data_IF_818384588422
#
_entry.id   IF_818384588422
#
_cell.length_a   1.000
_cell.length_b   1.000
_cell.length_c   1.000
_cell.angle_alpha   90.00
_cell.angle_beta   90.00
_cell.angle_gamma   90.00
#
_symmetry.space_group_name_H-M   'P 1'
#
loop_
_entity.id
_entity.type
_entity.pdbx_description
1 polymer ?
#
# COMPACT_ATOMS: atom_id res chain seq x y z
N UNK A 1 39.21 -19.55 52.46
CA UNK A 1 39.04 -20.73 53.27
C UNK A 1 37.65 -21.45 53.96
N UNK A 2 37.31 -22.41 53.68
CA UNK A 2 37.15 -23.42 53.82
C UNK A 2 35.38 -23.23 54.05
N UNK A 3 34.37 -24.02 53.25
CA UNK A 3 34.54 -25.52 53.06
C UNK A 3 33.40 -26.33 54.22
N UNK A 4 32.50 -26.78 53.83
CA UNK A 4 32.57 -28.70 54.22
C UNK A 4 30.73 -27.85 54.99
N UNK A 5 29.51 -28.76 54.83
CA UNK A 5 29.58 -30.03 54.09
C UNK A 5 28.54 -30.44 54.80
N UNK A 6 27.61 -31.61 53.95
CA UNK A 6 26.76 -32.60 54.34
C UNK A 6 25.71 -32.82 55.38
N UNK A 7 24.59 -33.58 54.97
CA UNK A 7 24.44 -34.72 54.35
C UNK A 7 22.65 -34.81 54.72
N UNK A 8 21.44 -35.27 53.86
CA UNK A 8 21.40 -36.74 53.18
C UNK A 8 20.23 -37.30 54.42
N UNK A 9 19.29 -38.12 53.82
CA UNK A 9 18.77 -39.24 53.94
C UNK A 9 17.76 -39.90 53.88
N UNK A 10 16.74 -39.71 52.37
CA UNK A 10 16.32 -41.52 51.60
C UNK A 10 15.26 -41.45 53.10
N UNK A 11 13.95 -42.25 52.60
CA UNK A 11 14.11 -43.21 51.31
C UNK A 11 12.69 -43.95 51.24
N UNK A 12 11.91 -43.91 49.93
CA UNK A 12 11.44 -45.27 49.45
C UNK A 12 9.88 -45.38 49.67
N UNK A 13 8.79 -46.02 49.51
CA UNK A 13 8.49 -47.00 48.34
C UNK A 13 7.03 -46.88 47.94
N UNK A 14 6.85 -46.93 46.75
CA UNK A 14 6.27 -48.03 45.89
C UNK A 14 4.82 -48.58 45.99
N UNK A 15 4.14 -48.36 44.85
CA UNK A 15 3.80 -49.61 44.50
C UNK A 15 3.05 -50.02 43.39
N UNK A 16 3.59 -50.40 41.88
CA UNK A 16 2.74 -50.74 40.87
C UNK A 16 2.39 -52.22 40.84
N UNK A 17 1.49 -52.66 39.81
CA UNK A 17 1.20 -53.89 39.10
C UNK A 17 0.85 -53.09 37.95
N UNK A 18 0.50 -53.54 36.51
CA UNK A 18 1.58 -54.54 35.66
C UNK A 18 0.98 -55.20 34.52
N UNK A 19 1.39 -54.53 33.20
CA UNK A 19 1.21 -56.06 32.01
C UNK A 19 0.03 -56.45 31.36
N UNK A 20 -0.10 -55.89 30.55
CA UNK A 20 0.06 -56.47 29.17
C UNK A 20 -0.27 -55.80 27.36
N UNK A 21 0.88 -55.67 26.71
CA UNK A 21 0.90 -55.56 25.06
C UNK A 21 -0.25 -56.56 24.61
N UNK A 22 -0.32 -56.25 23.58
CA UNK A 22 -1.04 -57.26 22.75
C UNK A 22 -1.39 -56.15 21.45
N UNK A 23 -0.92 -56.86 20.79
CA UNK A 23 -1.08 -55.70 18.50
C UNK A 23 -1.67 -56.61 18.25
N UNK A 24 -2.73 -55.63 17.75
CA UNK A 24 -3.69 -55.60 16.27
C UNK A 24 -4.74 -56.55 15.91
N UNK A 25 -5.99 -56.23 15.31
CA UNK A 25 -5.93 -55.66 13.96
C UNK A 25 -7.15 -54.76 13.80
N UNK A 26 -6.88 -53.77 12.77
CA UNK A 26 -7.85 -52.93 12.63
C UNK A 26 -8.63 -53.57 11.59
N UNK A 27 -9.96 -53.21 11.46
CA UNK A 27 -11.32 -53.60 10.99
C UNK A 27 -12.55 -53.66 11.25
N UNK A 28 -13.01 -52.76 11.90
CA UNK A 28 -14.68 -53.07 12.14
C UNK A 28 -15.30 -51.39 12.79
N UNK A 29 -16.50 -51.08 12.74
CA UNK A 29 -17.52 -50.06 13.28
C UNK A 29 -17.02 -48.72 12.89
N UNK A 30 -16.78 -48.51 11.67
CA UNK A 30 -17.62 -47.62 10.34
C UNK A 30 -19.30 -48.18 10.52
N UNK A 31 -20.39 -47.02 10.78
CA UNK A 31 -21.96 -47.67 11.10
C UNK A 31 -21.90 -47.45 12.55
N UNK A 32 -21.75 -45.94 13.43
CA UNK A 32 -22.63 -45.64 14.40
C UNK A 32 -22.30 -44.44 15.33
N UNK A 33 -22.60 -42.61 14.03
CA UNK A 33 -22.60 -41.77 14.86
C UNK A 33 -24.40 -40.95 13.98
N UNK A 34 -24.90 -40.88 14.80
CA UNK A 34 -26.23 -39.84 14.62
C UNK A 34 -25.51 -38.48 14.91
N UNK A 35 -25.95 -37.72 13.48
CA UNK A 35 -25.92 -36.18 13.55
C UNK A 35 -26.31 -35.70 14.51
N UNK A 36 -25.25 -34.95 15.69
CA UNK A 36 -26.06 -33.75 16.83
C UNK A 36 -26.28 -32.60 16.03
N UNK A 37 -27.11 -31.37 16.22
CA UNK A 37 -27.04 -30.32 15.59
C UNK A 37 -25.71 -29.48 15.55
N UNK A 38 -25.01 -29.17 14.84
CA UNK A 38 -24.14 -28.01 14.76
C UNK A 38 -24.57 -26.93 14.98
N UNK A 39 -23.68 -25.95 15.49
CA UNK A 39 -24.18 -24.39 15.48
C UNK A 39 -23.81 -23.56 14.39
N UNK A 40 -24.42 -23.28 14.39
CA UNK A 40 -24.61 -22.29 12.63
C UNK A 40 -23.27 -21.48 12.91
N UNK A 41 -21.68 -21.61 13.08
CA UNK A 41 -20.62 -21.06 12.47
C UNK A 41 -21.14 -20.25 11.03
N UNK A 42 -21.37 -18.40 11.06
CA UNK A 42 -22.19 -18.22 9.92
C UNK A 42 -20.81 -17.87 8.57
N UNK A 43 -20.53 -19.14 8.29
CA UNK A 43 -19.52 -19.23 7.01
C UNK A 43 -20.25 -17.78 6.24
N UNK A 44 -19.62 -16.81 5.83
CA UNK A 44 -20.07 -15.80 4.86
C UNK A 44 -20.29 -16.13 3.40
N UNK A 45 -20.60 -17.05 3.06
CA UNK A 45 -20.92 -16.81 1.86
C UNK A 45 -20.65 -15.58 0.72
N UNK A 46 -19.51 -15.71 -0.04
CA UNK A 46 -19.55 -14.99 -0.52
C UNK A 46 -19.99 -15.03 -1.91
N UNK A 47 -21.27 -14.64 -1.43
CA UNK A 47 -22.53 -14.14 -2.62
C UNK A 47 -21.58 -13.68 -4.12
N UNK A 48 -22.04 -14.40 -5.02
CA UNK A 48 -21.57 -14.05 -6.08
C UNK A 48 -21.90 -12.36 -6.59
N UNK A 49 -20.92 -10.84 -6.13
CA UNK A 49 -21.20 -9.65 -6.41
C UNK A 49 -21.66 -9.21 -7.46
N UNK A 50 -22.80 -9.30 -8.38
CA UNK A 50 -22.71 -8.61 -9.59
C UNK A 50 -21.80 -7.36 -9.77
N UNK A 51 -20.94 -7.47 -11.07
CA UNK A 51 -19.85 -6.25 -11.42
C UNK A 51 -20.87 -4.78 -11.52
N UNK A 52 -21.98 -4.39 -11.36
CA UNK A 52 -22.72 -3.44 -11.55
C UNK A 52 -23.25 -3.19 -10.37
N UNK A 53 -23.46 -3.95 -8.97
CA UNK A 53 -23.58 -3.48 -7.72
C UNK A 53 -22.05 -2.90 -7.05
N UNK A 54 -21.12 -3.86 -7.79
CA UNK A 54 -19.97 -3.50 -6.90
C UNK A 54 -19.69 -2.12 -7.43
N UNK A 55 -20.07 -1.51 -8.83
CA UNK A 55 -19.45 -0.38 -9.43
C UNK A 55 -20.08 0.59 -8.72
N UNK A 56 -21.46 0.66 -8.32
CA UNK A 56 -22.18 1.45 -7.73
C UNK A 56 -21.67 1.61 -6.42
N UNK A 57 -21.51 0.72 -5.93
CA UNK A 57 -21.05 0.83 -4.74
C UNK A 57 -19.74 1.77 -4.51
N UNK A 58 -18.58 1.30 -5.56
CA UNK A 58 -17.58 2.13 -5.81
C UNK A 58 -17.63 3.53 -5.65
N UNK A 59 -18.32 3.78 -7.09
CA UNK A 59 -18.93 4.99 -7.36
C UNK A 59 -19.16 6.15 -6.03
N UNK A 60 -20.21 5.73 -5.45
CA UNK A 60 -20.56 6.66 -4.23
C UNK A 60 -19.81 6.45 -3.14
N UNK A 61 -18.78 5.86 -2.91
CA UNK A 61 -17.91 5.42 -2.17
C UNK A 61 -16.45 6.28 -2.64
N UNK A 62 -16.42 6.81 -4.24
CA UNK A 62 -15.40 7.32 -4.27
C UNK A 62 -15.51 9.03 -4.50
N UNK A 63 -16.82 8.94 -4.10
CA UNK A 63 -17.75 10.65 -4.62
C UNK A 63 -17.53 11.23 -3.13
N UNK A 64 -17.83 10.35 -2.05
CA UNK A 64 -17.83 10.63 -1.11
C UNK A 64 -16.48 10.51 -0.57
N UNK A 65 -16.01 9.87 -0.75
CA UNK A 65 -14.13 9.91 -0.09
C UNK A 65 -13.48 11.37 -0.82
N UNK A 66 -13.91 11.31 -1.80
CA UNK A 66 -13.16 12.82 -2.49
C UNK A 66 -14.12 14.04 -2.09
N UNK A 67 -14.84 14.29 -1.66
CA UNK A 67 -15.81 14.93 -0.72
C UNK A 67 -15.56 15.73 0.38
N UNK A 68 -14.91 14.46 1.33
CA UNK A 68 -14.50 14.18 2.48
C UNK A 68 -13.03 14.63 2.55
N UNK A 69 -12.55 14.21 1.63
CA UNK A 69 -11.03 14.79 1.97
C UNK A 69 -10.87 16.14 1.28
N UNK A 70 -11.85 16.63 0.42
CA UNK A 70 -11.43 18.20 0.37
C UNK A 70 -12.15 18.95 1.27
N UNK A 71 -13.27 18.45 2.39
CA UNK A 71 -13.77 19.23 3.46
C UNK A 71 -12.25 19.16 4.28
N UNK A 72 -11.96 18.19 4.62
CA UNK A 72 -10.55 18.00 5.45
C UNK A 72 -9.57 18.78 4.95
N UNK A 73 -9.28 19.36 4.08
CA UNK A 73 -8.03 20.15 3.42
C UNK A 73 -8.65 21.50 3.82
N UNK A 74 -10.25 22.04 3.45
CA UNK A 74 -10.40 23.11 4.05
C UNK A 74 -10.53 23.67 5.18
N UNK A 75 -10.78 22.20 6.28
CA UNK A 75 -10.56 22.66 7.63
C UNK A 75 -9.40 23.05 8.29
N UNK A 76 -8.44 22.53 7.39
CA UNK A 76 -6.99 22.20 8.03
C UNK A 76 -6.44 23.79 7.48
N UNK A 77 -6.46 24.34 6.46
CA UNK A 77 -6.19 25.40 6.18
C UNK A 77 -7.03 26.81 7.26
N UNK A 78 -8.29 26.61 7.43
CA UNK A 78 -8.76 27.04 8.14
C UNK A 78 -8.52 27.51 9.78
N UNK A 79 -7.88 25.99 9.86
CA UNK A 79 -6.78 25.83 11.39
C UNK A 79 -5.65 26.94 11.72
N UNK A 80 -5.27 26.64 10.14
CA UNK A 80 -3.68 27.25 10.04
C UNK A 80 -3.98 28.81 9.90
N UNK A 81 -4.89 29.10 9.29
CA UNK A 81 -5.26 30.71 9.33
C UNK A 81 -5.78 31.10 10.80
N UNK A 82 -6.53 30.88 11.54
CA UNK A 82 -6.88 31.11 12.52
C UNK A 82 -5.13 30.76 13.88
N UNK A 83 -4.87 30.22 13.27
CA UNK A 83 -3.06 30.08 14.00
C UNK A 83 -2.54 31.34 14.04
N UNK A 84 -2.68 32.22 12.68
CA UNK A 84 -1.86 32.94 11.98
C UNK A 84 -2.51 34.02 12.59
N UNK A 85 -4.14 34.31 12.67
CA UNK A 85 -4.64 35.14 13.39
C UNK A 85 -4.53 35.81 14.77
N UNK A 86 -3.88 33.85 15.63
CA UNK A 86 -3.49 34.33 16.88
C UNK A 86 -2.07 34.81 17.32
N UNK A 87 -1.16 34.29 16.15
CA UNK A 87 -0.19 34.88 16.17
C UNK A 87 0.30 36.86 15.71
N UNK A 88 -0.77 36.97 15.37
CA UNK A 88 -1.08 38.70 15.02
C UNK A 88 -1.28 39.35 15.98
N UNK A 89 -2.26 38.80 16.99
CA UNK A 89 -2.89 39.03 18.17
C UNK A 89 -4.30 39.66 17.37
N UNK A 90 -4.91 39.39 16.69
CA UNK A 90 -6.18 39.55 15.75
C UNK A 90 -7.07 39.29 16.82
N UNK A 91 -7.36 38.28 17.71
CA UNK A 91 -8.28 37.53 17.78
C UNK A 91 -7.47 37.37 19.95
N UNK A 92 -8.35 37.17 20.33
CA UNK A 92 -8.43 36.93 21.71
C UNK A 92 -8.32 35.06 22.11
N UNK A 93 -7.32 34.78 22.65
CA UNK A 93 -7.08 33.04 23.15
C UNK A 93 -8.35 32.32 23.56
N UNK A 94 -8.97 32.99 23.90
CA UNK A 94 -10.59 32.28 24.09
C UNK A 94 -11.24 32.13 23.22
N UNK A 95 -11.29 33.45 22.40
CA UNK A 95 -11.86 33.02 20.83
C UNK A 95 -11.60 31.83 20.09
N UNK A 96 -10.43 31.77 20.27
CA UNK A 96 -8.97 30.84 18.91
C UNK A 96 -9.72 29.27 20.14
N UNK A 97 -9.45 29.16 21.45
CA UNK A 97 -9.57 28.21 22.25
C UNK A 97 -10.90 27.53 21.27
N UNK A 98 -12.53 28.37 21.50
CA UNK A 98 -13.75 27.79 20.87
C UNK A 98 -13.39 27.40 19.45
N UNK A 99 -13.08 28.03 18.54
CA UNK A 99 -12.81 27.60 17.26
C UNK A 99 -12.25 26.38 16.85
N UNK A 100 -10.90 26.63 17.82
CA UNK A 100 -10.04 25.16 17.46
C UNK A 100 -10.87 24.22 18.00
N UNK A 101 -11.54 24.03 19.15
CA UNK A 101 -12.50 23.12 19.44
C UNK A 101 -13.44 22.65 18.47
N UNK A 102 -14.44 23.71 18.11
CA UNK A 102 -15.34 23.43 16.88
C UNK A 102 -14.85 22.42 15.91
N UNK A 103 -13.67 23.27 15.37
CA UNK A 103 -13.29 23.31 14.17
C UNK A 103 -12.33 21.61 14.16
N UNK A 104 -11.65 21.35 15.28
CA UNK A 104 -10.69 20.19 15.98
C UNK A 104 -11.98 19.08 15.88
N UNK A 105 -13.12 19.39 16.45
CA UNK A 105 -14.12 18.29 16.21
C UNK A 105 -14.58 17.58 15.10
N UNK A 106 -15.14 18.68 14.16
CA UNK A 106 -15.07 18.32 12.91
C UNK A 106 -14.43 18.04 11.66
N UNK A 107 -12.81 18.29 12.13
CA UNK A 107 -11.51 17.47 11.16
C UNK A 107 -11.54 16.25 11.53
N UNK A 108 -11.90 15.83 13.04
CA UNK A 108 -11.87 14.53 13.80
C UNK A 108 -13.12 13.70 12.84
N UNK A 109 -14.10 13.86 12.79
CA UNK A 109 -15.48 13.38 12.43
C UNK A 109 -14.73 13.16 10.97
N UNK A 110 -14.05 14.10 10.22
CA UNK A 110 -13.87 13.91 8.88
C UNK A 110 -13.05 13.39 8.58
N UNK A 111 -12.07 13.31 9.07
CA UNK A 111 -10.51 12.29 8.75
C UNK A 111 -11.11 10.76 9.24
N UNK A 112 -12.04 10.66 10.63
CA UNK A 112 -12.73 8.94 10.66
C UNK A 112 -13.38 8.47 9.21
N UNK A 113 -14.20 9.74 9.16
CA UNK A 113 -14.86 9.17 8.01
C UNK A 113 -14.16 9.01 6.47
N UNK A 114 -12.86 9.61 6.42
CA UNK A 114 -11.97 9.10 5.22
C UNK A 114 -11.39 8.12 5.32
N UNK A 115 -10.53 7.82 6.74
CA UNK A 115 -10.26 6.62 7.03
C UNK A 115 -11.29 5.27 6.49
N UNK A 116 -12.36 5.28 7.04
CA UNK A 116 -13.52 4.39 7.14
C UNK A 116 -13.77 4.13 4.97
N UNK A 117 -13.71 5.27 4.88
CA UNK A 117 -14.26 5.14 3.15
C UNK A 117 -13.03 4.58 2.32
N UNK A 118 -11.71 4.72 2.69
CA UNK A 118 -10.75 4.30 2.25
C UNK A 118 -10.87 3.24 2.76
N UNK A 119 -10.58 2.46 3.75
CA UNK A 119 -10.79 0.69 3.41
C UNK A 119 -11.75 0.73 3.10
N UNK A 120 -12.73 0.77 2.49
CA UNK A 120 -14.30 0.46 1.93
C UNK A 120 -13.58 0.58 0.24
N UNK A 121 -12.57 1.45 -0.20
CA UNK A 121 -12.65 1.25 -1.45
C UNK A 121 -11.51 0.23 -1.53
N UNK A 122 -10.47 0.21 -0.87
CA UNK A 122 -9.37 -0.91 -0.71
C UNK A 122 -9.86 -2.22 -0.80
N UNK A 123 -10.91 -2.81 0.31
CA UNK A 123 -11.84 -3.93 0.47
C UNK A 123 -12.81 -3.95 -1.25
N UNK A 124 -13.12 -2.93 -1.84
CA UNK A 124 -14.13 -3.02 -3.35
C UNK A 124 -12.73 -3.34 -4.13
N UNK A 125 -11.40 -2.71 -3.88
CA UNK A 125 -10.52 -3.01 -4.86
C UNK A 125 -10.20 -4.83 -4.63
N UNK A 126 -10.08 -5.13 -3.47
CA UNK A 126 -9.23 -6.44 -3.36
C UNK A 126 -10.50 -7.58 -3.81
N UNK A 127 -11.67 -7.01 -3.72
CA UNK A 127 -12.64 -7.83 -4.23
C UNK A 127 -12.42 -8.19 -6.22
N UNK A 128 -12.95 -6.66 -6.74
CA UNK A 128 -12.24 -6.53 -7.63
C UNK A 128 -11.25 -7.20 -8.67
N UNK A 129 -10.36 -7.43 -8.07
CA UNK A 129 -9.18 -7.96 -8.06
C UNK A 129 -9.31 -9.62 -8.18
N UNK A 130 -9.95 -10.17 -7.34
CA UNK A 130 -10.32 -11.16 -6.60
C UNK A 130 -11.41 -12.10 -8.21
N UNK A 131 -12.43 -10.89 -8.38
CA UNK A 131 -13.30 -11.50 -9.60
C UNK A 131 -12.47 -11.46 -10.70
N UNK A 132 -11.49 -10.32 -10.56
CA UNK A 132 -10.58 -10.43 -12.07
C UNK A 132 -9.60 -12.04 -12.40
N UNK A 133 -9.21 -12.39 -11.42
CA UNK A 133 -8.72 -13.14 -11.33
C UNK A 133 -9.23 -14.74 -11.55
N UNK A 134 -10.44 -14.93 -10.81
CA UNK A 134 -11.58 -15.86 -11.65
C UNK A 134 -11.69 -15.47 -12.25
N UNK A 135 -12.15 -14.58 -13.20
CA UNK A 135 -12.63 -14.88 -14.97
C UNK A 135 -11.56 -14.69 -15.88
N UNK A 136 -10.28 -14.47 -15.23
CA UNK A 136 -9.13 -14.48 -15.53
C UNK A 136 -8.62 -15.89 -16.03
N UNK A 137 -9.24 -17.31 -14.98
CA UNK A 137 -8.68 -18.13 -14.50
C UNK A 137 -9.72 -19.15 -15.24
N UNK A 138 -11.20 -18.74 -15.72
CA UNK A 138 -12.01 -19.39 -16.20
C UNK A 138 -11.83 -19.31 -17.60
N UNK A 139 -10.80 -18.16 -18.57
CA UNK A 139 -10.79 -18.67 -19.66
C UNK A 139 -9.88 -19.40 -20.09
N UNK A 140 -10.02 -20.36 -21.08
CA UNK A 140 -8.96 -21.10 -21.75
C UNK A 140 -8.60 -20.42 -22.53
N UNK A 141 -6.81 -20.09 -22.74
CA UNK A 141 -5.94 -19.20 -23.48
C UNK A 141 -5.77 -20.52 -23.91
N UNK A 142 -5.48 -20.18 -25.63
CA UNK A 142 -5.14 -21.12 -26.57
C UNK A 142 -4.04 -20.54 -26.67
N UNK A 143 -2.63 -21.19 -25.76
CA UNK A 143 -1.30 -21.10 -26.09
C UNK A 143 -0.82 -21.37 -27.51
N UNK A 144 -0.25 -19.90 -28.02
CA UNK A 144 0.36 -19.61 -29.19
C UNK A 144 1.65 -20.00 -28.36
N UNK A 145 2.36 -20.86 -28.95
CA UNK A 145 3.51 -21.49 -28.60
C UNK A 145 4.34 -21.20 -29.63
N UNK A 146 5.04 -20.36 -30.29
CA UNK A 146 6.29 -19.74 -31.38
C UNK A 146 7.27 -21.02 -30.67
N UNK A 147 7.52 -22.02 -31.60
CA UNK A 147 8.84 -22.38 -31.18
C UNK A 147 8.80 -22.55 -33.22
N UNK A 148 10.18 -21.63 -33.16
CA UNK A 148 10.65 -22.23 -34.26
C UNK A 148 11.81 -23.37 -33.68
N UNK A 149 11.67 -24.54 -34.45
CA UNK A 149 13.28 -25.45 -35.44
C UNK A 149 12.69 -26.36 -36.35
N UNK A 150 13.77 -26.07 -37.19
CA UNK A 150 13.11 -26.65 -38.38
C UNK A 150 13.34 -28.48 -38.58
N UNK A 151 13.16 -28.91 -39.56
CA UNK A 151 12.13 -30.27 -40.08
C UNK A 151 13.48 -31.12 -40.47
N UNK A 152 13.35 -32.33 -39.61
CA UNK A 152 13.29 -33.92 -40.32
C UNK A 152 12.67 -35.03 -39.30
N UNK A 153 11.58 -35.96 -39.57
CA UNK A 153 11.32 -37.03 -38.92
C UNK A 153 10.19 -36.37 -38.30
N UNK A 154 8.72 -36.14 -39.15
CA UNK A 154 7.34 -36.35 -38.29
C UNK A 154 6.58 -36.71 -39.23
N UNK A 155 6.72 -37.26 -40.48
CA UNK A 155 5.21 -36.83 -41.32
C UNK A 155 4.45 -38.17 -41.87
N UNK A 156 4.71 -38.85 -40.90
CA UNK A 156 3.48 -40.28 -39.73
C UNK A 156 2.79 -40.09 -39.14
N UNK A 157 3.02 -39.44 -38.08
CA UNK A 157 2.64 -38.89 -36.56
C UNK A 157 1.34 -38.08 -36.67
N UNK A 158 1.37 -37.05 -38.25
CA UNK A 158 0.19 -36.06 -38.45
C UNK A 158 -0.94 -36.30 -38.86
N UNK A 159 -0.19 -37.56 -39.65
CA UNK A 159 -1.89 -37.94 -40.23
C UNK A 159 -3.17 -38.72 -39.31
N UNK A 160 -3.03 -38.94 -38.82
CA UNK A 160 -3.82 -39.04 -36.70
C UNK A 160 -4.05 -37.69 -36.45
N UNK A 161 -3.40 -36.87 -36.30
CA UNK A 161 -4.01 -35.92 -35.33
C UNK A 161 -4.56 -34.97 -35.90
N UNK A 162 -4.50 -34.74 -37.41
CA UNK A 162 -5.63 -33.93 -38.60
C UNK A 162 -7.11 -34.79 -38.47
N UNK A 163 -6.85 -35.94 -38.42
CA UNK A 163 -8.19 -37.17 -38.56
C UNK A 163 -9.51 -36.29 -36.97
N UNK A 164 -8.10 -36.43 -35.51
CA UNK A 164 -8.76 -36.17 -34.23
C UNK A 164 -9.61 -34.24 -34.38
N UNK A 165 -8.35 -33.33 -35.29
CA UNK A 165 -9.13 -32.09 -34.70
C UNK A 165 -10.08 -32.03 -35.78
N UNK A 166 -10.48 -32.80 -37.04
CA UNK A 166 -11.60 -32.06 -38.17
C UNK A 166 -13.37 -33.14 -37.01
N UNK A 167 -12.56 -33.88 -36.31
CA UNK A 167 -13.69 -34.67 -35.91
C UNK A 167 -14.51 -34.15 -34.73
N UNK A 168 -13.27 -33.32 -33.91
CA UNK A 168 -14.06 -32.47 -32.56
C UNK A 168 -14.23 -31.11 -32.87
N UNK A 169 -13.95 -30.95 -34.62
CA UNK A 169 -14.73 -29.63 -35.28
C UNK A 169 -16.37 -29.40 -35.54
N UNK A 170 -16.65 -30.64 -36.06
CA UNK A 170 -17.70 -31.22 -36.70
C UNK A 170 -19.14 -30.70 -36.21
N UNK A 171 -19.13 -30.87 -34.83
CA UNK A 171 -20.67 -30.95 -34.58
C UNK A 171 -21.00 -30.35 -33.05
N UNK A 172 -20.34 -29.53 -32.76
CA UNK A 172 -21.09 -28.51 -31.66
C UNK A 172 -20.89 -26.93 -31.52
N UNK A 173 -20.78 -26.72 -33.38
CA UNK A 173 -20.86 -25.05 -33.65
C UNK A 173 -22.84 -24.61 -33.13
N UNK A 174 -22.48 -24.41 -31.60
CA UNK A 174 -23.29 -22.97 -31.42
C UNK A 174 -22.89 -21.91 -30.94
N UNK A 175 -22.61 -21.08 -31.89
CA UNK A 175 -22.38 -19.70 -31.15
C UNK A 175 -21.07 -19.52 -30.19
N UNK A 176 -19.76 -19.97 -30.73
CA UNK A 176 -18.89 -19.30 -30.20
C UNK A 176 -18.45 -18.00 -30.21
N UNK A 177 -18.74 -17.23 -31.03
CA UNK A 177 -18.50 -15.95 -31.41
C UNK A 177 -19.11 -14.86 -30.46
N UNK A 178 -20.18 -14.86 -29.77
CA UNK A 178 -20.92 -14.17 -28.96
C UNK A 178 -19.99 -13.81 -27.65
N UNK A 179 -19.43 -15.63 -27.17
CA UNK A 179 -18.75 -15.96 -25.85
C UNK A 179 -17.11 -14.89 -25.99
N UNK A 180 -16.72 -15.35 -27.08
CA UNK A 180 -15.19 -14.61 -26.60
C UNK A 180 -15.43 -12.96 -26.66
N UNK A 181 -16.66 -12.01 -27.11
CA UNK A 181 -16.55 -10.87 -26.69
C UNK A 181 -16.86 -10.55 -25.53
N UNK A 182 -18.13 -11.31 -24.85
CA UNK A 182 -18.16 -10.62 -23.57
C UNK A 182 -17.67 -10.99 -22.49
N UNK A 183 -16.77 -11.67 -22.78
CA UNK A 183 -15.45 -12.35 -21.62
C UNK A 183 -14.60 -11.01 -21.75
N UNK A 184 -14.46 -10.64 -22.84
CA UNK A 184 -13.26 -9.59 -23.18
C UNK A 184 -13.75 -8.09 -22.60
N UNK A 185 -14.89 -8.03 -22.80
CA UNK A 185 -15.59 -6.78 -22.00
C UNK A 185 -15.54 -6.99 -20.26
N UNK A 186 -15.57 -8.27 -19.32
CA UNK A 186 -15.57 -8.24 -18.03
C UNK A 186 -14.34 -8.21 -17.31
N UNK A 187 -13.27 -8.46 -18.36
CA UNK A 187 -12.47 -8.46 -18.20
C UNK A 187 -11.81 -7.02 -17.78
N UNK A 188 -12.04 -6.21 -19.01
CA UNK A 188 -11.99 -4.51 -19.03
C UNK A 188 -12.82 -3.99 -18.09
N UNK A 189 -13.63 -4.12 -18.26
CA UNK A 189 -14.90 -3.66 -16.99
C UNK A 189 -14.34 -4.12 -15.20
N UNK A 190 -13.15 -4.94 -14.95
CA UNK A 190 -12.79 -5.05 -13.82
C UNK A 190 -11.52 -3.82 -13.74
N UNK A 191 -10.75 -4.24 -14.57
CA UNK A 191 -9.55 -3.33 -14.86
C UNK A 191 -9.82 -1.78 -14.92
N UNK A 192 -11.29 -1.27 -15.40
CA UNK A 192 -11.00 0.18 -15.43
C UNK A 192 -11.71 0.61 -14.14
N UNK A 193 -12.08 -0.81 -13.36
CA UNK A 193 -12.71 -0.50 -11.93
C UNK A 193 -11.93 -0.28 -11.04
N UNK A 194 -11.11 -0.92 -11.09
CA UNK A 194 -9.59 -1.27 -10.36
C UNK A 194 -8.29 0.09 -10.40
N UNK A 195 -8.75 1.04 -12.01
CA UNK A 195 -7.87 1.95 -11.99
C UNK A 195 -8.89 3.13 -11.61
N UNK A 196 -10.09 2.96 -12.11
CA UNK A 196 -11.01 4.40 -10.77
C UNK A 196 -10.42 4.58 -9.42
N UNK A 197 -10.42 3.15 -8.49
CA UNK A 197 -10.38 2.84 -7.22
C UNK A 197 -8.96 3.45 -6.90
N UNK A 198 -7.66 3.21 -7.78
CA UNK A 198 -6.60 3.66 -7.49
C UNK A 198 -6.52 4.98 -8.02
N UNK A 199 -6.85 5.53 -8.84
CA UNK A 199 -7.35 7.07 -8.90
C UNK A 199 -7.24 7.76 -7.49
N UNK A 200 -8.49 7.45 -7.39
CA UNK A 200 -9.78 8.10 -6.32
C UNK A 200 -8.54 7.66 -5.10
N UNK A 201 -7.96 6.90 -4.48
CA UNK A 201 -7.10 6.51 -3.87
C UNK A 201 -5.67 7.45 -3.46
N UNK A 202 -5.56 7.78 -4.96
CA UNK A 202 -4.25 8.55 -5.15
C UNK A 202 -4.17 9.75 -5.03
N UNK A 203 -6.12 10.58 -4.95
CA UNK A 203 -6.24 11.72 -4.83
C UNK A 203 -5.82 12.45 -3.30
N UNK A 204 -5.28 11.36 -2.49
CA UNK A 204 -4.94 11.62 -1.05
C UNK A 204 -3.57 11.49 -1.23
N UNK A 205 -2.62 11.94 -1.61
CA UNK A 205 -1.00 11.59 -1.76
C UNK A 205 -0.55 11.49 -0.15
N UNK A 206 0.85 10.34 -0.14
CA UNK A 206 1.33 10.24 1.33
C UNK A 206 1.75 11.56 2.18
N UNK A 207 2.28 12.17 1.48
CA UNK A 207 2.38 13.77 2.40
C UNK A 207 1.45 14.50 2.94
N UNK A 208 -0.09 14.54 2.20
CA UNK A 208 -1.02 15.24 2.78
C UNK A 208 -1.66 14.24 3.91
N UNK A 209 -1.59 13.17 3.52
CA UNK A 209 -2.13 11.93 4.51
C UNK A 209 -1.36 12.33 5.68
N UNK A 210 0.15 11.80 5.34
CA UNK A 210 1.20 12.26 7.10
C UNK A 210 0.78 13.47 8.03
N UNK A 211 0.33 14.52 7.02
CA UNK A 211 -0.15 15.67 7.65
C UNK A 211 -1.66 15.88 8.20
N UNK A 212 -2.27 15.27 7.39
CA UNK A 212 -3.72 15.04 8.69
C UNK A 212 -3.59 13.91 9.33
N UNK A 213 -3.15 13.18 9.62
CA UNK A 213 -2.63 12.57 10.72
C UNK A 213 -2.15 12.78 11.81
N UNK A 214 -0.50 13.61 11.51
CA UNK A 214 0.07 13.91 12.47
C UNK A 214 -1.16 16.03 12.81
N UNK A 215 -1.98 16.27 12.64
CA UNK A 215 -2.99 17.09 13.15
C UNK A 215 -4.16 16.63 13.77
N UNK A 216 -4.55 15.15 13.13
CA UNK A 216 -5.65 14.85 13.80
C UNK A 216 -5.24 14.05 15.05
N UNK A 217 -3.84 13.73 15.38
CA UNK A 217 -3.28 12.99 16.90
C UNK A 217 -3.15 14.41 17.35
N UNK A 218 -2.55 15.75 16.89
CA UNK A 218 -2.51 16.88 17.75
C UNK A 218 -3.30 17.18 18.50
N UNK A 219 -4.75 16.83 17.46
CA UNK A 219 -6.35 17.83 18.17
C UNK A 219 -6.42 16.53 19.64
N UNK A 220 -6.15 15.06 19.03
CA UNK A 220 -6.68 13.83 20.17
C UNK A 220 -5.93 14.26 21.47
N UNK A 221 -4.06 14.61 21.25
CA UNK A 221 -3.64 14.94 22.44
C UNK A 221 -4.10 16.02 23.35
N UNK A 222 -4.95 16.69 23.07
CA UNK A 222 -5.31 18.51 23.16
C UNK A 222 -7.08 17.89 24.37
N UNK A 223 -7.87 16.73 23.47
CA UNK A 223 -8.54 16.16 24.65
C UNK A 223 -8.33 15.05 25.36
N UNK A 224 -7.32 14.55 25.30
CA UNK A 224 -7.29 13.64 26.54
C UNK A 224 -7.04 13.22 27.87
N UNK A 225 -8.05 15.01 28.28
CA UNK A 225 -7.99 15.16 29.80
C UNK A 225 -9.65 14.88 29.49
N UNK A 226 -9.90 13.64 30.63
CA UNK A 226 -11.33 13.28 31.17
C UNK A 226 -11.91 12.60 30.57
N UNK A 227 -12.87 11.44 30.25
CA UNK A 227 -13.67 11.04 30.19
C UNK A 227 -13.79 9.23 29.56
N UNK A 228 -15.15 8.83 29.48
CA UNK A 228 -15.18 7.32 28.79
C UNK A 228 -15.18 7.30 27.14
N UNK A 229 -14.52 8.46 26.58
CA UNK A 229 -13.85 8.29 25.64
C UNK A 229 -12.58 7.71 25.01
N UNK A 230 -12.11 7.51 26.01
CA UNK A 230 -10.77 6.41 26.04
C UNK A 230 -10.78 5.45 25.01
N UNK A 231 -12.11 4.92 25.12
CA UNK A 231 -11.70 3.14 24.42
C UNK A 231 -12.32 4.04 22.68
N UNK A 232 -12.82 4.84 22.57
CA UNK A 232 -12.51 5.30 21.06
C UNK A 232 -11.53 6.34 20.60
N UNK A 233 -10.93 6.90 21.64
CA UNK A 233 -9.68 7.82 21.09
C UNK A 233 -8.45 6.47 21.03
N UNK A 234 -8.50 5.11 21.74
CA UNK A 234 -8.00 3.81 21.30
C UNK A 234 -7.80 3.48 19.80
N UNK A 235 -9.21 3.71 19.75
CA UNK A 235 -9.38 2.85 18.21
C UNK A 235 -8.92 3.77 17.38
N UNK A 236 -9.13 4.90 17.35
CA UNK A 236 -8.82 6.38 16.57
C UNK A 236 -6.94 5.96 16.63
N UNK A 237 -6.67 5.76 17.29
CA UNK A 237 -4.64 5.70 17.49
C UNK A 237 -4.44 4.35 17.33
N UNK A 238 -4.99 3.79 17.17
CA UNK A 238 -4.54 2.12 16.51
C UNK A 238 -5.13 2.37 14.78
N UNK A 239 -5.67 2.89 14.47
CA UNK A 239 -6.03 3.41 12.78
C UNK A 239 -5.36 3.76 12.22
N UNK A 240 -4.33 5.33 12.97
CA UNK A 240 -3.91 6.16 12.60
C UNK A 240 -2.42 5.36 12.68
N UNK A 241 -1.78 4.34 13.79
CA UNK A 241 -1.08 3.86 13.43
C UNK A 241 -0.76 2.93 12.33
N UNK A 242 -1.78 1.88 12.21
CA UNK A 242 -2.28 0.82 11.02
C UNK A 242 -2.22 1.88 9.63
N UNK A 243 -2.23 2.64 9.58
CA UNK A 243 -1.84 4.09 8.61
C UNK A 243 -0.56 4.44 8.65
N UNK A 244 0.07 5.04 9.50
CA UNK A 244 1.16 5.52 9.16
C UNK A 244 2.38 4.65 8.94
N UNK A 245 1.96 2.91 9.60
CA UNK A 245 2.87 1.78 9.01
C UNK A 245 2.74 1.64 7.62
N UNK A 246 2.01 1.70 6.96
CA UNK A 246 1.57 1.52 5.65
C UNK A 246 1.93 2.65 4.89
N UNK A 247 1.74 4.10 5.30
CA UNK A 247 2.74 4.99 4.77
C UNK A 247 3.66 4.85 4.72
N UNK A 248 4.57 4.14 5.72
CA UNK A 248 5.98 4.13 6.57
C UNK A 248 6.77 3.28 5.26
N UNK A 249 5.80 1.91 4.95
CA UNK A 249 6.19 0.59 3.91
C UNK A 249 6.41 1.71 2.42
N UNK A 250 5.29 2.32 2.11
CA UNK A 250 5.18 3.37 0.82
C UNK A 250 6.54 4.05 0.79
N UNK A 251 6.68 4.87 1.66
CA UNK A 251 7.66 5.88 1.98
C UNK A 251 9.03 5.14 2.05
N UNK A 252 9.55 4.12 2.37
CA UNK A 252 10.47 3.42 1.83
C UNK A 252 10.83 3.38 0.39
N UNK A 253 10.03 2.67 -0.15
CA UNK A 253 10.17 3.00 -1.83
C UNK A 253 10.77 4.09 -2.05
N UNK A 254 9.73 4.97 -1.93
CA UNK A 254 9.79 6.40 -2.37
C UNK A 254 11.30 6.95 -2.41
N UNK A 255 11.43 7.14 -0.81
CA UNK A 255 12.56 7.55 -0.44
C UNK A 255 13.71 6.74 -1.27
N UNK A 256 13.72 5.37 -1.20
CA UNK A 256 15.07 4.85 -2.05
C UNK A 256 15.23 5.21 -3.33
N UNK A 257 13.85 5.30 -3.93
CA UNK A 257 13.87 6.00 -5.62
C UNK A 257 14.34 7.91 -5.10
N UNK A 258 13.89 8.61 -4.43
CA UNK A 258 14.05 9.88 -4.46
C UNK A 258 16.23 9.70 -4.06
N UNK A 259 16.70 8.68 -3.23
CA UNK A 259 18.16 8.58 -2.74
C UNK A 259 18.66 8.00 -4.55
N UNK A 260 18.46 7.13 -5.18
CA UNK A 260 19.00 6.53 -6.15
C UNK A 260 19.26 7.54 -7.54
N UNK A 261 17.84 9.03 -7.36
CA UNK A 261 17.73 9.90 -8.27
C UNK A 261 18.79 11.39 -7.65
N UNK A 262 19.19 11.18 -6.55
CA UNK A 262 20.24 12.16 -5.66
C UNK A 262 21.50 11.66 -6.20
N UNK A 263 21.69 10.27 -6.40
CA UNK A 263 22.88 9.52 -6.56
C UNK A 263 23.49 9.83 -8.00
N UNK A 264 22.07 9.37 -8.95
CA UNK A 264 22.21 10.01 -10.73
C UNK A 264 22.62 11.56 -10.22
N UNK A 265 22.38 12.52 -10.18
CA UNK A 265 22.59 14.05 -10.23
C UNK A 265 24.19 14.32 -9.44
N UNK A 266 24.24 13.13 -8.40
CA UNK A 266 25.70 13.68 -8.00
C UNK A 266 26.75 13.24 -9.07
N UNK A 267 26.55 11.89 -9.79
CA UNK A 267 27.56 11.38 -11.19
C UNK A 267 27.34 12.38 -11.67
N UNK A 268 26.45 13.46 -12.26
CA UNK A 268 25.83 14.12 -13.62
C UNK A 268 26.71 15.68 -13.23
N UNK A 269 27.00 16.02 -11.63
CA UNK A 269 27.60 16.93 -11.56
C UNK A 269 28.52 16.75 -11.33
N UNK A 270 29.31 15.51 -10.69
CA UNK A 270 30.76 15.43 -11.10
C UNK A 270 31.26 15.02 -12.26
N UNK A 271 30.41 14.81 -13.45
CA UNK A 271 31.27 14.73 -14.63
C UNK A 271 31.00 16.19 -15.67
N UNK A 272 30.18 17.32 -15.00
CA UNK A 272 30.15 18.74 -15.88
C UNK A 272 31.22 19.31 -14.73
N UNK A 273 31.19 18.67 -13.70
CA UNK A 273 32.60 19.52 -12.76
C UNK A 273 33.91 18.91 -13.78
N UNK A 274 34.55 17.84 -14.23
CA UNK A 274 35.92 17.57 -14.92
C UNK A 274 35.57 18.15 -16.45
N UNK A 275 34.10 18.26 -16.84
CA UNK A 275 34.30 18.95 -17.85
C UNK A 275 34.35 20.75 -17.81
N UNK A 276 34.29 21.05 -16.84
CA UNK A 276 34.35 22.26 -16.55
C UNK A 276 35.99 22.50 -16.63
N UNK A 277 37.22 21.54 -15.82
CA UNK A 277 38.12 21.45 -15.09
C UNK A 277 38.60 21.35 -16.76
N UNK A 278 38.46 20.68 -17.81
CA UNK A 278 39.22 20.62 -18.67
C UNK A 278 38.87 21.56 -20.05
N UNK A 279 38.01 22.28 -19.59
CA UNK A 279 37.55 23.44 -20.56
C UNK A 279 38.98 24.86 -20.01
N UNK A 280 39.11 24.69 -18.46
CA UNK A 280 39.67 25.48 -17.61
C UNK A 280 41.05 25.48 -18.43
N UNK A 281 41.85 24.10 -18.66
CA UNK A 281 42.73 24.07 -18.92
C UNK A 281 43.08 23.96 -20.33
N UNK A 282 42.72 23.45 -21.05
CA UNK A 282 41.91 23.98 -23.32
C UNK A 282 42.38 25.34 -22.97
N UNK A 283 41.68 26.55 -22.03
CA UNK A 283 41.79 27.76 -22.37
C UNK A 283 43.26 28.06 -21.79
N UNK A 284 43.81 27.66 -20.55
CA UNK A 284 45.29 28.28 -20.16
C UNK A 284 46.06 27.66 -21.10
N UNK A 285 45.76 26.73 -21.87
CA UNK A 285 47.04 26.32 -23.01
C UNK A 285 46.90 26.87 -24.18
N UNK A 286 45.71 27.90 -23.83
CA UNK A 286 45.48 28.93 -25.80
C UNK A 286 44.96 27.94 -27.05
N UNK A 287 44.13 26.63 -26.37
CA UNK A 287 43.26 25.45 -27.23
C UNK A 287 42.31 26.35 -27.64
N UNK A 288 41.50 26.97 -27.08
CA UNK A 288 40.75 28.24 -27.01
C UNK A 288 40.64 29.22 -26.71
N UNK A 289 39.83 29.77 -28.02
CA UNK A 289 39.40 31.41 -27.68
C UNK A 289 39.00 31.57 -26.59
N UNK A 290 38.85 33.16 -26.15
CA UNK A 290 38.61 33.27 -24.61
C UNK A 290 36.76 33.73 -25.08
N UNK A 291 35.96 33.89 -26.09
CA UNK A 291 35.11 33.60 -26.52
C UNK A 291 34.60 32.75 -25.89
N UNK A 292 34.72 31.44 -26.90
CA UNK A 292 34.28 29.62 -26.69
C UNK A 292 34.39 29.49 -25.32
N UNK A 293 35.29 30.06 -24.30
CA UNK A 293 35.75 29.47 -23.18
C UNK A 293 34.07 30.29 -22.35
N UNK A 294 34.38 31.54 -22.57
CA UNK A 294 33.29 32.39 -21.60
C UNK A 294 31.78 31.80 -22.23
N UNK A 295 31.24 31.79 -23.31
CA UNK A 295 30.33 30.59 -23.74
C UNK A 295 29.84 29.27 -22.65
N UNK A 296 30.74 28.87 -22.77
CA UNK A 296 31.12 27.15 -22.69
C UNK A 296 31.13 26.88 -20.74
N UNK A 297 32.12 27.58 -20.31
CA UNK A 297 31.70 27.89 -19.02
C UNK A 297 30.58 28.05 -18.32
N UNK A 298 29.95 29.29 -18.85
CA UNK A 298 28.53 29.92 -18.39
C UNK A 298 28.03 28.91 -18.62
N UNK A 299 27.51 28.41 -19.64
CA UNK A 299 26.33 26.84 -19.70
C UNK A 299 26.61 25.72 -19.06
N UNK A 300 28.14 25.46 -18.42
CA UNK A 300 28.01 24.45 -17.65
C UNK A 300 28.06 25.03 -15.65
N UNK A 301 28.62 25.87 -15.57
CA UNK A 301 28.46 26.49 -14.17
C UNK A 301 26.57 26.58 -13.95
N UNK A 302 25.63 26.82 -15.13
CA UNK A 302 24.71 26.95 -14.99
C UNK A 302 23.41 25.83 -15.26
N UNK A 303 24.56 24.91 -15.75
CA UNK A 303 23.79 23.59 -15.47
C UNK A 303 24.03 22.32 -13.89
N UNK A 304 25.59 23.17 -13.75
CA UNK A 304 25.68 22.38 -12.18
C UNK A 304 25.07 23.28 -11.10
N UNK A 305 24.49 24.62 -11.17
CA UNK A 305 24.04 24.93 -10.76
C UNK A 305 22.55 24.56 -10.54
N UNK A 306 21.49 24.03 -11.84
CA UNK A 306 20.38 23.44 -11.16
C UNK A 306 20.03 21.96 -10.84
N UNK A 307 21.27 21.19 -11.44
CA UNK A 307 21.90 19.86 -10.94
C UNK A 307 21.63 20.04 -9.34
N UNK A 308 22.32 20.93 -8.48
CA UNK A 308 22.63 21.22 -7.22
C UNK A 308 21.50 21.64 -6.73
N UNK A 309 20.47 22.52 -7.02
CA UNK A 309 19.07 22.56 -6.61
C UNK A 309 18.60 21.78 -6.65
N UNK A 310 18.43 20.98 -8.18
CA UNK A 310 17.27 19.90 -7.44
C UNK A 310 17.60 19.16 -6.61
N UNK A 311 18.82 18.62 -6.16
CA UNK A 311 19.25 17.48 -5.67
C UNK A 311 18.79 18.45 -4.07
N UNK A 312 18.92 19.57 -3.77
CA UNK A 312 18.84 20.01 -2.36
C UNK A 312 17.11 20.09 -2.19
N UNK A 313 16.19 20.53 -3.39
CA UNK A 313 14.93 20.31 -3.27
C UNK A 313 14.89 18.87 -2.92
N UNK A 314 14.98 17.75 -3.56
CA UNK A 314 14.87 16.23 -2.79
C UNK A 314 15.28 15.91 -1.62
N UNK A 315 16.33 16.42 -1.18
CA UNK A 315 16.73 16.38 0.22
C UNK A 315 16.04 17.04 1.05
N UNK A 316 15.66 18.10 0.89
CA UNK A 316 14.32 18.83 1.56
C UNK A 316 13.15 18.13 1.53
N UNK A 317 12.47 17.77 0.89
CA UNK A 317 11.54 16.91 0.53
C UNK A 317 11.84 14.99 1.07
N UNK A 318 12.65 14.70 1.49
CA UNK A 318 12.79 13.83 2.01
C UNK A 318 12.77 13.55 3.59
N UNK A 319 13.93 15.13 4.11
CA UNK A 319 13.74 15.00 5.32
C UNK A 319 12.30 15.80 6.25
N UNK A 320 11.48 16.49 5.16
CA UNK A 320 10.34 16.75 5.98
C UNK A 320 9.35 15.93 6.02
N UNK A 321 9.48 14.74 5.02
CA UNK A 321 8.76 13.61 5.24
C UNK A 321 9.28 12.83 6.34
N UNK A 322 10.46 12.35 6.46
CA UNK A 322 11.04 11.64 7.30
C UNK A 322 10.54 12.09 8.76
N UNK A 323 10.54 13.89 8.67
CA UNK A 323 10.25 14.21 9.96
C UNK A 323 8.71 13.88 10.63
N UNK A 324 7.52 14.22 9.63
CA UNK A 324 6.63 14.31 9.96
C UNK A 324 5.97 13.05 9.85
N UNK A 325 6.69 11.68 9.41
CA UNK A 325 6.47 10.11 9.89
C UNK A 325 6.92 10.46 11.26
N UNK A 326 7.68 10.80 11.42
CA UNK A 326 8.58 10.87 13.09
C UNK A 326 7.63 11.31 14.05
N UNK A 327 7.00 12.33 13.89
CA UNK A 327 6.39 13.34 14.63
C UNK A 327 4.88 12.54 14.79
N UNK A 328 4.59 12.40 13.80
CA UNK A 328 2.97 11.32 13.88
C UNK A 328 3.16 10.10 14.79
N UNK A 329 4.59 9.18 14.58
CA UNK A 329 5.20 8.50 15.17
C UNK A 329 5.34 8.35 16.99
N UNK A 330 5.90 9.27 16.93
CA UNK A 330 5.81 10.21 18.60
C UNK A 330 4.54 10.91 19.32
N UNK A 331 3.50 11.08 18.58
CA UNK A 331 2.23 10.99 18.83
C UNK A 331 1.69 9.83 19.13
N UNK A 332 1.64 9.24 18.63
CA UNK A 332 0.97 7.95 19.02
C UNK A 332 1.54 7.07 20.11
N UNK A 333 2.78 7.79 20.01
CA UNK A 333 3.86 6.22 21.26
C UNK A 333 3.27 7.35 22.40
N UNK A 334 3.51 8.51 23.02
CA UNK A 334 2.82 9.27 23.38
C UNK A 334 1.32 8.57 24.40
N UNK A 335 1.08 7.79 23.97
CA UNK A 335 -0.22 7.38 24.34
C UNK A 335 -0.25 5.82 24.91
N UNK A 336 0.52 5.28 24.64
CA UNK A 336 1.22 3.87 25.42
C UNK A 336 2.30 3.74 26.55
#
# INVERSE_FOLDING_TARGET
>A
MASILRRVVRKSKSDSPQIQKTILPVQKRLDEIKPVPQEKENSVSIAEVSIKELENIVENCIFEFQSKVKRVKEISLSLEELLKLLKTSEIPETAYNLIMDELGTQLSITVEEVFRLRESLEIAKAKAKLEWAKEKVSTPIPATSTIETSPSQKLEDLKYVRAYSDVIQSDYFADEASRVKVYSLGLQRWEYLISKIDMALSALPIEDETGIIEQYLSILKGKTNVGPKATEIEKAISLCQQRLNAISEQWTSIRRNKIEKIMNLELEASRINDEIKELEVRYAVGEISQQLYEVKISSLQTNLKRIEQEKAQLRSSIDDMDMKIFRSSELTRGYT
#
